data_IF_790403050496
#
_entry.id   IF_790403050496
#
_cell.length_a   1.000
_cell.length_b   1.000
_cell.length_c   1.000
_cell.angle_alpha   90.00
_cell.angle_beta   90.00
_cell.angle_gamma   90.00
#
_symmetry.space_group_name_H-M   'P 1'
#
loop_
_entity.id
_entity.type
_entity.pdbx_description
1 polymer ?
#
# COMPACT_ATOMS: atom_id res chain seq x y z
N UNK A 1 -2.67 20.80 28.54
CA UNK A 1 -1.98 19.71 28.59
C UNK A 1 -0.81 19.20 28.96
N UNK A 2 0.18 19.91 29.05
CA UNK A 2 2.00 20.25 28.88
C UNK A 2 2.35 18.55 29.45
N UNK A 3 3.11 18.46 28.16
CA UNK A 3 3.59 16.60 28.38
C UNK A 3 5.35 16.90 27.82
N UNK A 4 5.66 17.83 27.34
CA UNK A 4 7.11 17.93 26.67
C UNK A 4 8.05 18.23 27.83
N UNK A 5 8.52 16.94 28.34
CA UNK A 5 9.79 16.58 29.31
C UNK A 5 11.03 16.53 28.27
N UNK A 6 11.93 17.48 28.62
CA UNK A 6 12.99 17.99 27.73
C UNK A 6 12.46 18.67 26.41
N UNK A 7 12.76 20.19 26.62
CA UNK A 7 12.82 21.46 25.42
C UNK A 7 13.91 21.71 24.07
N UNK A 8 13.69 20.00 23.51
CA UNK A 8 13.81 20.30 22.18
C UNK A 8 12.98 20.26 21.14
N UNK A 9 12.61 21.93 20.71
CA UNK A 9 11.68 22.06 19.90
C UNK A 9 11.61 21.12 18.59
N UNK A 10 10.16 20.78 18.41
CA UNK A 10 9.73 19.89 17.11
C UNK A 10 10.67 20.35 16.39
N UNK A 11 11.78 19.48 15.65
CA UNK A 11 12.53 20.01 14.40
C UNK A 11 11.44 20.09 13.42
N UNK A 12 11.39 21.27 13.04
CA UNK A 12 9.94 20.77 11.89
C UNK A 12 9.65 22.53 11.85
N UNK A 13 9.79 22.70 10.06
CA UNK A 13 9.46 24.29 9.50
C UNK A 13 7.92 24.08 9.36
N UNK A 14 7.41 25.08 8.77
CA UNK A 14 6.01 24.75 7.90
C UNK A 14 5.83 23.57 7.44
N UNK A 15 4.99 22.86 7.35
CA UNK A 15 4.80 21.43 6.14
C UNK A 15 4.79 22.58 4.78
N UNK A 16 5.35 21.54 3.81
CA UNK A 16 5.49 22.33 2.91
C UNK A 16 4.93 21.34 1.66
N UNK A 17 3.66 21.69 1.22
CA UNK A 17 3.58 20.34 0.39
C UNK A 17 3.62 19.99 -0.96
N UNK A 18 4.63 21.19 -1.39
CA UNK A 18 4.96 20.66 -2.80
C UNK A 18 6.39 19.91 -2.19
N UNK A 19 7.26 20.11 -1.57
CA UNK A 19 8.33 18.77 -1.05
C UNK A 19 8.13 17.65 -0.75
N UNK A 20 6.57 17.57 0.23
CA UNK A 20 6.03 16.76 0.29
C UNK A 20 5.63 15.29 -0.98
N UNK A 21 4.85 16.15 -2.05
CA UNK A 21 4.19 15.70 -3.25
C UNK A 21 5.42 15.12 -4.17
N UNK A 22 6.59 15.54 -3.73
CA UNK A 22 7.62 15.73 -4.71
C UNK A 22 8.54 14.56 -4.20
N UNK A 23 7.93 13.47 -3.32
CA UNK A 23 9.10 12.02 -2.17
C UNK A 23 8.58 11.26 -3.69
N UNK A 24 9.60 10.27 -3.62
CA UNK A 24 9.32 9.11 -4.83
C UNK A 24 8.45 8.11 -3.77
N UNK A 25 8.67 8.48 -2.45
CA UNK A 25 8.24 7.32 -2.03
C UNK A 25 6.56 7.50 -1.30
N UNK A 26 6.20 9.06 -1.34
CA UNK A 26 5.06 9.91 -1.23
C UNK A 26 4.05 9.47 -2.90
N UNK A 27 4.87 9.41 -3.75
CA UNK A 27 3.99 9.10 -5.23
C UNK A 27 3.95 8.01 -5.35
N UNK A 28 4.88 6.85 -4.85
CA UNK A 28 4.26 5.60 -4.90
C UNK A 28 3.24 4.79 -4.18
N UNK A 29 3.23 5.52 -3.01
CA UNK A 29 2.10 5.52 -2.00
C UNK A 29 0.73 5.77 -2.65
N UNK A 30 0.72 7.05 -3.18
CA UNK A 30 -0.50 7.35 -3.88
C UNK A 30 -1.12 6.77 -5.19
N UNK A 31 0.01 6.10 -5.71
CA UNK A 31 -0.45 5.27 -6.98
C UNK A 31 -0.47 3.45 -6.30
N UNK A 32 -0.10 3.40 -5.22
CA UNK A 32 -0.41 1.67 -5.04
C UNK A 32 -1.99 2.12 -4.41
N UNK A 33 -2.08 3.43 -3.65
CA UNK A 33 -4.24 4.13 -3.32
C UNK A 33 -4.76 3.66 -3.96
N UNK A 34 -4.73 4.36 -5.29
CA UNK A 34 -5.67 4.29 -6.57
C UNK A 34 -5.27 3.26 -6.76
N UNK A 35 -4.52 1.94 -7.17
CA UNK A 35 -4.55 0.78 -7.48
C UNK A 35 -5.39 0.17 -6.61
N UNK A 36 -5.34 0.07 -4.91
CA UNK A 36 -6.00 -0.60 -4.24
C UNK A 36 -7.33 -0.54 -4.61
N UNK A 37 -8.02 0.63 -4.74
CA UNK A 37 -9.40 1.43 -5.16
C UNK A 37 -9.86 0.77 -6.03
N UNK A 38 -8.96 0.72 -7.31
CA UNK A 38 -9.65 -0.01 -8.50
C UNK A 38 -9.40 -1.43 -8.56
N UNK A 39 -9.00 -2.17 -7.77
CA UNK A 39 -8.99 -3.59 -7.19
C UNK A 39 -10.43 -3.82 -6.29
N UNK A 40 -10.69 -3.17 -5.22
CA UNK A 40 -12.06 -3.60 -4.58
C UNK A 40 -12.43 -2.73 -5.08
N UNK A 41 -12.75 -1.79 -5.65
CA UNK A 41 -13.98 -0.89 -6.37
C UNK A 41 -14.79 -1.60 -7.51
N UNK A 42 -13.74 -2.26 -8.82
CA UNK A 42 -14.16 -2.87 -9.49
C UNK A 42 -14.63 -4.45 -9.18
N UNK A 43 -14.21 -5.08 -7.61
CA UNK A 43 -15.17 -6.02 -7.79
C UNK A 43 -16.34 -5.74 -6.56
N UNK A 44 -16.58 -4.74 -5.62
CA UNK A 44 -17.62 -4.83 -5.38
C UNK A 44 -19.09 -4.21 -6.23
N UNK A 45 -18.50 -3.28 -7.50
CA UNK A 45 -19.53 -2.45 -8.21
C UNK A 45 -20.00 -3.34 -9.25
N UNK A 46 -19.09 -4.67 -9.81
CA UNK A 46 -19.37 -5.35 -11.07
C UNK A 46 -19.02 -6.99 -10.65
N UNK A 47 -18.17 -7.41 -9.63
CA UNK A 47 -17.82 -8.12 -9.34
C UNK A 47 -18.61 -9.62 -9.00
N UNK A 48 -20.09 -9.08 -8.73
CA UNK A 48 -21.15 -10.17 -8.67
C UNK A 48 -22.20 -9.98 -9.96
N UNK A 49 -22.26 -11.40 -10.10
CA UNK A 49 -23.09 -11.37 -11.42
C UNK A 49 -24.22 -12.73 -11.31
N UNK A 50 -25.40 -12.58 -12.07
CA UNK A 50 -26.06 -13.84 -12.08
C UNK A 50 -26.08 -14.62 -13.70
N UNK A 51 -26.63 -15.66 -13.71
CA UNK A 51 -27.18 -16.30 -14.86
C UNK A 51 -28.79 -15.55 -15.43
N UNK A 52 -28.93 -15.62 -16.52
CA UNK A 52 -30.18 -15.27 -16.73
C UNK A 52 -31.47 -15.60 -16.56
N UNK A 53 -31.19 -17.32 -15.72
CA UNK A 53 -32.37 -18.16 -15.66
C UNK A 53 -31.98 -18.20 -13.50
N UNK A 54 -31.04 -17.68 -13.17
CA UNK A 54 -30.75 -17.60 -11.60
C UNK A 54 -30.99 -15.90 -10.93
N UNK A 55 -31.52 -16.01 -9.90
CA UNK A 55 -31.87 -14.82 -9.08
C UNK A 55 -30.31 -14.47 -8.23
N UNK A 56 -30.01 -15.61 -7.80
CA UNK A 56 -28.53 -15.11 -6.96
C UNK A 56 -27.24 -14.77 -7.90
N UNK A 57 -26.42 -13.93 -7.16
CA UNK A 57 -25.43 -13.36 -7.70
C UNK A 57 -24.44 -13.95 -7.23
N UNK A 58 -23.26 -14.04 -7.85
CA UNK A 58 -22.08 -14.85 -7.71
C UNK A 58 -21.07 -14.48 -8.25
N UNK A 59 -19.60 -14.50 -7.74
CA UNK A 59 -18.48 -14.36 -7.53
C UNK A 59 -17.96 -14.17 -9.37
N UNK A 60 -17.77 -13.02 -10.26
CA UNK A 60 -17.63 -13.43 -11.39
C UNK A 60 -16.26 -14.25 -11.87
N UNK A 61 -15.05 -14.30 -10.54
CA UNK A 61 -14.33 -15.33 -10.63
C UNK A 61 -14.75 -16.81 -10.31
N UNK A 62 -15.22 -17.65 -11.36
CA UNK A 62 -15.36 -19.25 -11.36
C UNK A 62 -16.65 -19.49 -10.11
N UNK A 63 -17.44 -18.31 -9.78
CA UNK A 63 -18.33 -18.31 -9.27
C UNK A 63 -17.89 -18.92 -7.78
N UNK A 64 -16.68 -18.57 -7.00
CA UNK A 64 -16.32 -18.85 -5.88
C UNK A 64 -15.89 -17.74 -5.63
N UNK A 65 -16.63 -18.07 -3.85
CA UNK A 65 -17.33 -16.76 -2.80
C UNK A 65 -15.65 -16.10 -2.40
N UNK A 66 -15.12 -16.89 -2.37
CA UNK A 66 -13.68 -16.77 -1.53
C UNK A 66 -12.64 -15.66 -2.65
N UNK A 67 -12.36 -15.73 -3.88
CA UNK A 67 -12.06 -14.81 -4.66
C UNK A 67 -12.61 -13.51 -4.76
N UNK A 68 -13.70 -13.25 -4.85
CA UNK A 68 -14.01 -11.72 -4.24
C UNK A 68 -13.81 -11.65 -2.95
N UNK A 69 -14.17 -12.11 -1.93
CA UNK A 69 -13.72 -12.09 -0.76
C UNK A 69 -12.44 -11.51 -0.73
N UNK A 70 -11.08 -12.10 -1.20
CA UNK A 70 -10.00 -11.90 -0.63
C UNK A 70 -9.88 -10.58 -1.73
N UNK A 71 -10.15 -10.30 -3.23
CA UNK A 71 -9.63 -9.32 -3.72
C UNK A 71 -10.57 -7.59 -3.06
N UNK A 72 -11.60 -7.81 -1.93
CA UNK A 72 -12.27 -6.72 -1.78
C UNK A 72 -11.09 -6.83 -0.28
N UNK A 73 -10.88 -7.80 0.69
CA UNK A 73 -10.29 -7.35 1.73
C UNK A 73 -9.01 -6.96 1.54
N UNK A 74 -7.98 -7.66 0.76
CA UNK A 74 -6.77 -7.29 0.27
C UNK A 74 -6.77 -5.74 -0.02
N UNK A 75 -7.35 -5.78 -0.96
CA UNK A 75 -7.70 -4.15 -1.45
C UNK A 75 -8.43 -3.13 -0.67
N UNK A 76 -9.01 -3.36 0.66
CA UNK A 76 -9.91 -2.68 1.21
C UNK A 76 -8.82 -2.34 2.59
N UNK A 77 -7.82 -3.37 3.33
CA UNK A 77 -6.38 -2.77 4.05
C UNK A 77 -5.27 -2.32 3.81
N UNK A 78 -5.42 -2.80 2.13
CA UNK A 78 -3.86 -2.28 1.45
C UNK A 78 -4.54 -0.58 1.17
N UNK A 79 -5.57 -0.02 0.63
CA UNK A 79 -6.29 1.01 0.99
C UNK A 79 -6.04 1.86 2.60
N UNK A 80 -6.65 1.42 3.45
CA UNK A 80 -6.31 1.43 4.95
C UNK A 80 -5.05 1.38 5.03
N UNK A 81 -4.15 1.14 4.48
CA UNK A 81 -2.36 0.98 4.96
C UNK A 81 -1.80 2.17 4.45
N UNK A 82 -1.85 2.66 3.34
CA UNK A 82 -1.62 3.19 2.23
C UNK A 82 -1.99 5.04 3.15
N UNK A 83 -3.04 4.83 3.40
CA UNK A 83 -3.39 6.73 4.24
C UNK A 83 -2.92 6.58 5.49
N UNK A 84 -2.65 5.47 6.34
CA UNK A 84 -1.70 5.49 7.77
C UNK A 84 -0.62 5.93 7.00
N UNK A 85 0.48 5.08 6.22
CA UNK A 85 1.60 5.83 6.00
C UNK A 85 2.42 6.67 5.24
N UNK A 86 0.82 7.17 4.38
CA UNK A 86 1.10 8.82 3.51
C UNK A 86 0.47 9.60 5.20
N UNK A 87 -0.23 9.21 6.08
CA UNK A 87 -0.09 10.50 7.22
C UNK A 87 1.31 10.14 7.83
N UNK A 88 1.84 9.24 7.79
CA UNK A 88 3.27 8.88 8.28
C UNK A 88 4.48 9.42 7.64
N UNK A 89 3.96 9.53 6.64
CA UNK A 89 5.18 10.10 5.90
C UNK A 89 5.33 11.89 5.94
N UNK A 90 4.03 12.58 6.09
CA UNK A 90 3.53 13.91 6.34
C UNK A 90 4.49 14.51 7.83
N UNK A 91 4.20 13.31 8.80
CA UNK A 91 4.65 13.49 10.28
C UNK A 91 5.95 13.43 10.28
N UNK A 92 6.90 12.21 9.71
CA UNK A 92 8.49 11.94 9.34
C UNK A 92 8.92 12.91 9.66
N UNK A 93 9.14 14.29 9.10
CA UNK A 93 10.05 15.25 9.19
C UNK A 93 9.82 15.21 10.91
N UNK A 94 8.72 15.82 11.64
CA UNK A 94 8.87 16.09 12.55
C UNK A 94 8.87 15.34 13.54
N UNK A 95 9.64 13.85 13.52
CA UNK A 95 10.07 13.22 13.97
C UNK A 95 11.45 13.42 14.75
N UNK A 96 11.86 13.91 16.10
CA UNK A 96 13.29 14.17 16.22
C UNK A 96 14.06 12.72 16.54
N UNK A 97 13.70 11.97 16.70
CA UNK A 97 13.99 11.03 17.42
C UNK A 97 14.71 9.79 16.29
N UNK A 98 16.07 9.61 16.10
CA UNK A 98 16.46 8.68 15.17
C UNK A 98 15.98 7.47 15.51
N UNK A 99 16.23 6.46 16.63
CA UNK A 99 15.36 5.55 17.51
C UNK A 99 13.83 5.30 16.27
N UNK A 100 12.87 6.35 16.70
CA UNK A 100 11.63 6.49 16.02
C UNK A 100 11.36 6.74 14.66
N UNK A 101 12.38 7.35 13.93
CA UNK A 101 12.27 7.13 12.72
C UNK A 101 13.04 5.60 12.02
N UNK A 102 13.72 5.15 12.77
CA UNK A 102 14.20 3.99 12.15
C UNK A 102 13.51 2.65 12.74
N UNK A 103 12.51 3.14 13.30
CA UNK A 103 10.85 1.86 13.83
C UNK A 103 10.42 2.09 12.65
N UNK A 104 10.05 3.48 12.55
CA UNK A 104 9.03 3.49 11.60
C UNK A 104 9.14 3.03 10.17
N UNK A 105 10.74 3.62 9.66
CA UNK A 105 10.90 2.93 8.39
C UNK A 105 10.97 1.56 8.20
N UNK A 106 11.49 0.54 9.46
CA UNK A 106 11.55 -0.68 9.46
C UNK A 106 10.17 -1.53 9.28
N UNK A 107 9.42 -0.56 10.02
CA UNK A 107 7.83 -0.98 9.79
C UNK A 107 7.21 -1.07 8.56
N UNK A 108 7.62 0.27 7.89
CA UNK A 108 7.76 0.42 6.23
C UNK A 108 8.11 -0.56 5.66
N UNK A 109 9.06 -1.28 5.73
CA UNK A 109 9.57 -2.28 4.93
C UNK A 109 8.96 -3.36 5.02
N UNK A 110 8.86 -4.07 6.40
CA UNK A 110 7.76 -4.94 6.91
C UNK A 110 6.25 -4.90 6.22
N UNK A 111 5.94 -3.86 6.15
CA UNK A 111 4.24 -3.81 5.65
C UNK A 111 4.42 -3.45 3.64
N UNK A 112 5.22 -3.23 3.86
CA UNK A 112 5.74 -3.06 2.13
C UNK A 112 5.75 -4.30 1.29
N UNK A 113 6.93 -5.14 2.36
CA UNK A 113 7.10 -6.39 1.19
C UNK A 113 6.16 -7.54 1.44
N UNK A 114 4.97 -7.48 2.76
CA UNK A 114 4.16 -7.95 2.82
C UNK A 114 2.96 -7.66 1.93
N UNK A 115 2.54 -7.08 1.64
CA UNK A 115 2.02 -6.01 0.86
C UNK A 115 2.10 -6.91 -0.84
N UNK A 116 3.66 -6.75 -0.99
CA UNK A 116 3.68 -6.89 -2.06
C UNK A 116 3.32 -8.29 -2.91
N UNK A 117 3.88 -9.42 -1.12
CA UNK A 117 3.08 -10.76 -1.43
C UNK A 117 1.94 -10.93 -1.70
N UNK A 118 1.52 -10.28 -0.69
CA UNK A 118 -0.30 -10.71 -0.77
C UNK A 118 -0.66 -10.18 -2.36
N UNK A 119 -0.33 -8.99 -2.47
CA UNK A 119 -1.02 -8.58 -4.19
C UNK A 119 -0.38 -9.99 -5.24
N UNK A 120 1.27 -10.39 -4.68
CA UNK A 120 1.53 -11.76 -5.95
C UNK A 120 0.41 -12.61 -5.90
N UNK A 121 0.39 -13.22 -4.67
CA UNK A 121 -0.80 -14.04 -4.24
C UNK A 121 -2.20 -13.97 -4.79
N UNK A 122 -2.75 -12.74 -4.67
CA UNK A 122 -3.62 -12.04 -5.24
C UNK A 122 -3.95 -12.17 -7.00
N UNK A 123 -2.66 -11.93 -7.10
CA UNK A 123 -2.79 -11.62 -8.95
C UNK A 123 -3.18 -13.51 -9.49
N UNK A 124 -2.44 -14.00 -8.82
CA UNK A 124 -2.05 -15.60 -9.27
C UNK A 124 -3.45 -16.19 -8.91
N UNK A 125 -4.21 -16.08 -7.85
CA UNK A 125 -5.31 -16.75 -7.37
C UNK A 125 -6.24 -16.09 -7.82
N UNK A 126 -6.83 -14.92 -8.31
CA UNK A 126 -7.70 -13.71 -9.04
C UNK A 126 -7.09 -14.35 -11.08
N UNK A 127 -6.28 -14.79 -11.32
CA UNK A 127 -5.94 -14.87 -12.68
C UNK A 127 -6.60 -16.25 -13.09
N UNK A 128 -6.13 -17.39 -12.24
CA UNK A 128 -6.51 -18.78 -11.79
C UNK A 128 -8.07 -18.90 -11.54
N UNK A 129 -8.68 -18.42 -11.24
CA UNK A 129 -10.21 -18.38 -10.95
C UNK A 129 -10.92 -17.78 -12.05
N UNK A 130 -9.99 -17.00 -12.84
CA UNK A 130 -10.69 -16.12 -14.22
C UNK A 130 -10.81 -17.18 -15.00
N UNK A 131 -9.29 -17.66 -15.32
CA UNK A 131 -9.48 -18.78 -16.56
C UNK A 131 -10.01 -20.27 -15.80
N UNK A 132 -10.79 -20.20 -15.04
CA UNK A 132 -11.43 -21.27 -14.49
C UNK A 132 -12.64 -20.88 -14.80
N UNK A 133 -13.25 -19.74 -15.16
CA UNK A 133 -14.81 -19.56 -15.32
C UNK A 133 -15.30 -19.64 -16.13
N UNK A 134 -16.58 -19.46 -16.47
CA UNK A 134 -16.91 -20.53 -17.80
C UNK A 134 -17.88 -19.68 -18.71
N UNK A 135 -18.04 -19.53 -19.90
CA UNK A 135 -18.82 -18.85 -20.24
C UNK A 135 -20.19 -18.92 -20.02
N UNK A 136 -20.57 -19.76 -19.72
CA UNK A 136 -22.25 -20.31 -19.46
C UNK A 136 -22.35 -20.05 -18.37
N UNK A 137 -21.60 -19.16 -17.42
CA UNK A 137 -21.96 -18.67 -15.93
C UNK A 137 -21.85 -17.03 -16.44
N UNK A 138 -21.58 -16.38 -17.66
CA UNK A 138 -21.57 -15.05 -17.79
C UNK A 138 -21.85 -15.09 -19.16
N UNK A 139 -22.97 -15.14 -19.94
CA UNK A 139 -23.18 -15.37 -20.80
C UNK A 139 -23.34 -13.66 -21.58
N UNK A 140 -23.60 -13.47 -21.26
CA UNK A 140 -23.99 -11.07 -21.27
C UNK A 140 -22.41 -10.56 -21.39
N UNK A 141 -20.95 -11.42 -20.70
CA UNK A 141 -20.22 -10.94 -20.20
C UNK A 141 -20.17 -10.31 -19.31
N UNK A 142 -20.64 -9.18 -18.28
CA UNK A 142 -20.81 -8.31 -17.61
C UNK A 142 -20.01 -8.41 -16.76
N UNK A 143 -19.54 -7.23 -16.59
CA UNK A 143 -18.58 -7.11 -15.11
C UNK A 143 -17.31 -7.21 -15.64
N UNK A 144 -17.00 -8.44 -16.97
CA UNK A 144 -15.29 -8.96 -17.72
C UNK A 144 -14.62 -7.82 -17.32
N UNK A 145 -14.47 -6.43 -17.60
CA UNK A 145 -13.98 -5.55 -17.79
C UNK A 145 -13.51 -5.48 -16.53
N UNK A 146 -14.59 -5.14 -15.34
CA UNK A 146 -14.26 -5.10 -13.57
C UNK A 146 -13.18 -6.22 -13.16
N UNK A 147 -13.37 -7.83 -13.66
CA UNK A 147 -12.51 -8.57 -13.48
C UNK A 147 -11.20 -8.11 -13.85
N UNK A 148 -10.75 -8.19 -14.89
CA UNK A 148 -9.77 -7.84 -15.93
C UNK A 148 -8.87 -6.34 -15.16
N UNK A 149 -9.45 -5.64 -14.35
CA UNK A 149 -9.08 -4.97 -13.75
C UNK A 149 -8.46 -4.92 -12.60
N UNK A 150 -9.57 -5.57 -11.87
CA UNK A 150 -9.09 -6.47 -10.58
C UNK A 150 -7.62 -7.32 -10.66
N UNK A 151 -7.35 -7.97 -11.75
CA UNK A 151 -6.61 -8.42 -12.12
C UNK A 151 -4.93 -7.60 -12.18
N UNK A 152 -4.80 -6.91 -13.32
CA UNK A 152 -4.34 -5.82 -14.11
C UNK A 152 -3.53 -5.50 -12.93
N UNK A 153 -4.42 -4.79 -11.93
CA UNK A 153 -4.05 -3.65 -11.08
C UNK A 153 -3.58 -4.46 -9.48
N UNK A 154 -4.07 -5.77 -9.65
CA UNK A 154 -3.03 -6.67 -8.72
C UNK A 154 -1.58 -6.97 -8.80
N UNK A 155 -1.42 -6.95 -10.42
CA UNK A 155 -0.60 -7.21 -11.05
C UNK A 155 0.81 -6.16 -11.07
N UNK A 156 0.15 -4.93 -11.27
CA UNK A 156 1.02 -3.78 -11.03
C UNK A 156 1.19 -3.02 -9.44
N UNK A 157 0.33 -3.46 -8.77
CA UNK A 157 0.48 -3.50 -7.18
C UNK A 157 1.51 -4.24 -6.85
N UNK A 158 2.04 -5.49 -7.05
CA UNK A 158 3.33 -6.16 -6.66
C UNK A 158 4.63 -5.40 -6.86
N UNK A 159 4.75 -4.71 -8.18
CA UNK A 159 5.68 -3.63 -8.34
C UNK A 159 5.78 -2.23 -7.19
N UNK A 160 4.66 -1.90 -6.97
CA UNK A 160 4.66 -0.44 -6.66
C UNK A 160 5.27 -0.57 -4.91
N UNK A 161 4.62 -2.09 -4.54
CA UNK A 161 4.82 -2.01 -3.16
C UNK A 161 5.66 -2.76 -2.67
N UNK A 162 6.53 -3.79 -3.98
CA UNK A 162 7.97 -3.50 -4.00
C UNK A 162 9.55 -2.58 -3.99
N UNK A 163 8.60 -1.68 -5.20
CA UNK A 163 9.62 -0.51 -5.30
C UNK A 163 9.40 0.71 -3.89
N UNK A 164 8.50 0.64 -2.99
CA UNK A 164 8.00 1.02 -1.45
C UNK A 164 8.86 0.30 -0.47
N UNK A 165 9.23 -0.99 -0.35
CA UNK A 165 10.13 -1.78 0.63
C UNK A 165 11.32 -1.17 -0.03
N UNK A 166 12.00 -0.91 -1.21
CA UNK A 166 13.05 -0.61 -1.54
C UNK A 166 13.67 0.42 -1.48
N UNK A 167 12.60 1.70 -1.42
CA UNK A 167 13.07 3.05 -1.07
C UNK A 167 12.90 2.90 0.38
N UNK A 168 12.46 2.18 1.28
CA UNK A 168 12.21 2.53 2.49
C UNK A 168 13.58 1.18 2.80
N UNK A 169 13.91 0.33 2.32
CA UNK A 169 15.44 -0.33 2.53
C UNK A 169 17.01 0.80 2.61
N UNK A 170 16.42 1.58 1.78
CA UNK A 170 17.51 2.32 1.17
C UNK A 170 17.35 3.97 1.89
N UNK A 171 16.50 4.38 2.57
CA UNK A 171 15.97 5.12 3.53
C UNK A 171 16.79 4.54 4.89
N UNK A 172 16.01 3.05 5.48
CA UNK A 172 17.01 2.95 6.30
C UNK A 172 18.33 2.91 6.51
N UNK A 173 18.94 2.71 5.29
CA UNK A 173 20.73 2.63 5.90
C UNK A 173 21.14 4.15 5.26
N UNK A 174 20.55 5.44 5.39
CA UNK A 174 20.87 6.91 5.63
C UNK A 174 20.75 6.68 6.91
N UNK A 175 19.72 6.35 7.89
CA UNK A 175 19.23 6.41 9.30
C UNK A 175 20.55 5.71 9.58
N UNK A 176 21.05 4.30 9.66
CA UNK A 176 21.55 3.39 10.40
C UNK A 176 23.42 4.70 10.17
N UNK A 177 23.62 4.66 9.10
CA UNK A 177 24.54 5.72 8.92
C UNK A 177 24.69 7.59 10.22
N UNK A 178 23.82 7.50 10.04
CA UNK A 178 23.31 9.54 10.87
C UNK A 178 23.39 8.81 12.53
N UNK A 179 22.60 7.32 12.37
CA UNK A 179 22.99 6.79 14.11
C UNK A 179 24.16 6.57 14.82
N UNK A 180 25.23 5.80 13.75
CA UNK A 180 26.85 5.63 13.70
C UNK A 180 27.46 6.78 14.07
N UNK A 181 27.34 7.93 13.11
CA UNK A 181 27.63 9.14 12.89
C UNK A 181 27.63 10.10 14.42
N UNK A 182 26.33 9.88 15.26
CA UNK A 182 26.25 10.35 16.24
C UNK A 182 26.25 10.28 17.65
N UNK A 183 26.89 8.69 17.34
CA UNK A 183 27.39 7.82 18.78
C UNK A 183 28.95 7.92 18.52
N UNK A 184 29.39 8.32 17.20
CA UNK A 184 30.89 8.72 17.27
C UNK A 184 31.30 9.68 17.47
N UNK A 185 30.62 10.50 17.32
CA UNK A 185 30.27 12.31 17.34
C UNK A 185 29.55 12.99 18.11
N UNK A 186 29.37 12.54 19.39
CA UNK A 186 28.47 13.33 20.32
C UNK A 186 27.98 14.96 20.26
N UNK A 187 28.87 15.31 20.13
CA UNK A 187 28.92 17.40 20.05
C UNK A 187 28.79 17.67 18.84
N UNK A 188 28.66 16.74 17.46
CA UNK A 188 28.23 17.25 16.14
C UNK A 188 27.17 17.84 15.82
N UNK A 189 26.86 19.11 15.48
CA UNK A 189 25.28 19.49 14.66
C UNK A 189 24.87 18.30 13.61
N UNK A 190 23.69 17.86 13.96
CA UNK A 190 22.76 16.71 13.05
C UNK A 190 23.57 17.54 11.45
N UNK A 191 23.42 16.46 10.46
CA UNK A 191 23.99 16.65 8.93
C UNK A 191 22.58 16.68 8.23
N UNK A 192 21.44 16.40 8.42
CA UNK A 192 20.73 16.67 7.92
C UNK A 192 19.27 17.22 8.37
N UNK A 193 18.59 18.10 7.58
CA UNK A 193 17.24 18.75 7.64
C UNK A 193 15.98 17.83 8.06
#
# INVERSE_FOLDING_TARGET
MDGGAFGAGKAGGAFDPQAFIRQPQTILRFVSWVFSIVVFGSIVNEGYVNRVDEVEEHCIFNRNPNACNYGITVGVLAFLSCLLYLALDAYFPQISSVKDRKKAVLSDIGVSAFWAFLWFVGFCFLTNQWQASKPEDNPLNEGGDAARAAITFSFFSIFTWGCLAFLAFRRLGDINFQEEYNTLFPNSPSLLP
#
